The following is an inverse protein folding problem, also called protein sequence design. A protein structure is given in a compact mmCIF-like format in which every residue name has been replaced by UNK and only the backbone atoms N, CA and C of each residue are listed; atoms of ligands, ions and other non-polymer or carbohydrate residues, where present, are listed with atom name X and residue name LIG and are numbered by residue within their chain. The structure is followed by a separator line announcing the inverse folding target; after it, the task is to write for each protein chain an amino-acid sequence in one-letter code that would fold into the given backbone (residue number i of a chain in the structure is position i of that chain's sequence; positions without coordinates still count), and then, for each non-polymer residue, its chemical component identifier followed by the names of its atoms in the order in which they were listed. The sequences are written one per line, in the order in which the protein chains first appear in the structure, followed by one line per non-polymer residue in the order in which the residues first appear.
data_IF_777737876485
#
_entry.id   IF_777737876485
#
_cell.length_a   1.000
_cell.length_b   1.000
_cell.length_c   1.000
_cell.angle_alpha   90.00
_cell.angle_beta   90.00
_cell.angle_gamma   90.00
#
_symmetry.space_group_name_H-M   'P 1'
#
loop_
_entity.id
_entity.type
_entity.pdbx_description
1 polymer ?
#
# COMPACT_ATOMS: atom_id res chain seq x y z
N UNK A 1 -20.79 -1.71 -28.57
CA UNK A 1 -20.93 -2.45 -27.96
C UNK A 1 -22.31 -3.57 -26.77
N UNK A 2 -22.30 -4.34 -27.25
CA UNK A 2 -23.23 -5.07 -26.53
C UNK A 2 -22.99 -5.11 -24.97
N UNK A 3 -23.93 -4.41 -24.05
CA UNK A 3 -23.84 -4.10 -22.39
C UNK A 3 -23.74 -5.86 -22.33
N UNK A 4 -23.18 -6.79 -21.27
CA UNK A 4 -22.79 -7.83 -20.65
C UNK A 4 -24.21 -7.82 -19.70
N UNK A 5 -24.65 -8.66 -19.33
CA UNK A 5 -25.99 -8.76 -18.82
C UNK A 5 -26.12 -9.76 -17.40
N UNK A 6 -25.89 -9.53 -16.06
CA UNK A 6 -25.93 -10.75 -15.59
C UNK A 6 -27.32 -12.01 -15.72
N UNK A 7 -27.10 -12.87 -15.49
CA UNK A 7 -27.75 -13.91 -16.02
C UNK A 7 -29.28 -14.19 -14.58
N UNK A 8 -29.03 -13.59 -13.62
CA UNK A 8 -29.93 -13.67 -12.58
C UNK A 8 -31.01 -13.00 -12.91
N UNK A 9 -30.17 -11.76 -13.19
CA UNK A 9 -31.67 -10.30 -12.97
C UNK A 9 -31.22 -9.39 -14.04
N UNK A 10 -30.54 -9.69 -15.07
CA UNK A 10 -30.92 -9.22 -16.74
C UNK A 10 -29.77 -7.59 -16.22
N UNK A 11 -28.98 -7.26 -15.47
CA UNK A 11 -28.71 -5.96 -14.58
C UNK A 11 -27.47 -5.47 -15.62
N UNK A 12 -26.90 -4.59 -15.97
CA UNK A 12 -25.42 -4.62 -16.62
C UNK A 12 -24.59 -5.13 -15.69
N UNK A 13 -23.52 -5.30 -16.21
CA UNK A 13 -21.96 -6.38 -15.59
C UNK A 13 -21.32 -4.97 -14.74
N UNK A 14 -21.54 -3.76 -15.26
CA UNK A 14 -20.49 -2.66 -15.42
C UNK A 14 -21.52 -1.61 -14.01
N UNK A 15 -22.45 -1.73 -14.28
CA UNK A 15 -23.67 -1.40 -13.84
C UNK A 15 -24.00 -1.62 -12.18
N UNK A 16 -23.58 -3.06 -12.25
CA UNK A 16 -23.90 -3.88 -10.96
C UNK A 16 -22.06 -3.68 -10.26
N UNK A 17 -20.95 -3.29 -11.03
CA UNK A 17 -19.76 -3.49 -10.10
C UNK A 17 -19.53 -1.96 -9.57
N UNK A 18 -20.57 -1.07 -10.74
CA UNK A 18 -20.54 0.43 -9.97
C UNK A 18 -21.26 0.73 -8.89
N UNK A 19 -22.45 -0.22 -8.64
CA UNK A 19 -23.14 -0.16 -7.09
C UNK A 19 -22.64 -0.64 -6.24
N UNK A 20 -22.37 -1.93 -6.14
CA UNK A 20 -21.35 -2.48 -5.26
C UNK A 20 -20.25 -1.27 -4.91
N UNK A 21 -19.49 -0.95 -5.33
CA UNK A 21 -18.58 -0.21 -4.46
C UNK A 21 -19.59 1.38 -4.03
N UNK A 22 -20.53 1.62 -4.05
CA UNK A 22 -21.43 3.27 -4.06
C UNK A 22 -22.05 2.61 -2.75
N UNK A 23 -22.62 1.33 -2.35
CA UNK A 23 -22.86 0.68 -1.78
C UNK A 23 -22.41 0.65 -0.48
N UNK A 24 -21.46 0.36 -0.49
CA UNK A 24 -20.47 -0.15 0.56
C UNK A 24 -20.07 1.45 1.00
N UNK A 25 -19.58 2.54 0.40
CA UNK A 25 -19.24 3.40 0.64
C UNK A 25 -20.10 4.40 1.41
N UNK A 26 -21.73 4.00 1.24
CA UNK A 26 -22.67 4.78 2.02
C UNK A 26 -23.14 3.91 3.25
N UNK A 27 -22.35 2.89 3.17
CA UNK A 27 -22.85 1.77 4.27
C UNK A 27 -24.76 1.03 3.81
N UNK A 28 -24.62 1.21 2.87
CA UNK A 28 -26.05 0.26 2.62
C UNK A 28 -25.56 -1.16 2.03
N UNK A 29 -25.66 -1.65 2.94
CA UNK A 29 -25.54 -3.41 3.67
C UNK A 29 -26.28 -4.21 2.76
N UNK A 30 -27.57 -3.68 2.50
CA UNK A 30 -28.72 -4.85 2.15
C UNK A 30 -28.28 -4.95 0.75
N UNK A 31 -28.37 -3.47 -0.44
CA UNK A 31 -27.77 -3.59 -1.68
C UNK A 31 -26.39 -3.84 -1.94
N UNK A 32 -25.50 -3.57 -0.91
CA UNK A 32 -24.24 -4.15 -1.31
C UNK A 32 -23.79 -5.51 -1.23
N UNK A 33 -24.53 -6.29 -0.45
CA UNK A 33 -24.57 -8.02 -0.36
C UNK A 33 -25.61 -8.29 -1.58
N UNK A 34 -26.38 -7.54 -1.57
CA UNK A 34 -27.20 -8.32 -3.15
C UNK A 34 -26.39 -8.46 -4.19
N UNK A 35 -26.14 -7.24 -4.50
CA UNK A 35 -25.02 -6.85 -5.83
C UNK A 35 -24.05 -7.72 -5.45
N UNK A 36 -23.40 -7.89 -4.87
CA UNK A 36 -22.15 -8.52 -4.95
C UNK A 36 -22.64 -10.11 -4.81
N UNK A 37 -23.53 -10.36 -4.44
CA UNK A 37 -23.98 -12.50 -4.75
C UNK A 37 -24.61 -12.40 -6.25
N UNK A 38 -25.08 -10.93 -6.72
CA UNK A 38 -25.13 -10.98 -8.57
C UNK A 38 -24.31 -10.96 -9.30
N UNK A 39 -23.11 -10.69 -8.90
CA UNK A 39 -21.79 -10.69 -9.61
C UNK A 39 -21.45 -12.06 -9.27
N UNK A 40 -21.01 -12.49 -7.77
CA UNK A 40 -20.51 -13.62 -7.78
C UNK A 40 -20.83 -14.86 -8.28
N UNK A 41 -22.23 -15.34 -8.56
CA UNK A 41 -22.59 -16.22 -9.42
C UNK A 41 -22.46 -15.93 -10.96
N UNK A 42 -22.56 -14.93 -11.35
CA UNK A 42 -22.54 -14.88 -12.57
C UNK A 42 -21.95 -15.75 -13.20
N UNK A 43 -20.37 -15.96 -13.24
CA UNK A 43 -19.53 -16.82 -13.69
C UNK A 43 -18.06 -16.61 -12.92
N UNK A 44 -16.71 -17.50 -12.94
CA UNK A 44 -15.84 -17.68 -11.66
C UNK A 44 -15.07 -16.34 -12.37
N UNK A 45 -15.25 -15.49 -13.51
CA UNK A 45 -14.34 -14.38 -13.72
C UNK A 45 -14.99 -13.35 -12.83
N UNK A 46 -16.37 -13.47 -13.22
CA UNK A 46 -16.96 -12.30 -11.96
C UNK A 46 -17.01 -12.40 -10.54
N UNK A 47 -16.96 -13.83 -10.05
CA UNK A 47 -16.34 -14.08 -8.67
C UNK A 47 -14.64 -13.70 -8.32
N UNK A 48 -13.74 -13.89 -9.28
CA UNK A 48 -12.35 -13.65 -9.26
C UNK A 48 -12.60 -11.85 -9.21
N UNK A 49 -13.38 -11.34 -10.17
CA UNK A 49 -13.12 -9.48 -10.09
C UNK A 49 -13.56 -8.98 -8.88
N UNK A 50 -14.96 -9.90 -8.07
CA UNK A 50 -15.44 -9.01 -6.67
C UNK A 50 -14.79 -10.11 -6.03
N UNK A 51 -13.46 -10.60 -6.03
CA UNK A 51 -12.76 -10.98 -4.65
C UNK A 51 -11.59 -9.82 -4.98
N UNK A 52 -11.05 -9.63 -5.69
CA UNK A 52 -10.16 -8.87 -5.22
C UNK A 52 -10.78 -6.90 -5.63
N UNK A 53 -11.57 -6.74 -5.71
CA UNK A 53 -12.17 -5.42 -5.81
C UNK A 53 -12.37 -5.40 -4.49
N UNK A 54 -13.02 -6.33 -3.37
CA UNK A 54 -13.35 -6.13 -2.28
C UNK A 54 -11.76 -5.79 -1.68
N UNK A 55 -10.79 -6.45 -1.82
CA UNK A 55 -9.46 -6.21 -1.38
C UNK A 55 -9.00 -4.59 -1.24
N UNK A 56 -9.04 -4.08 -2.89
CA UNK A 56 -9.08 -3.09 -2.62
C UNK A 56 -9.71 -2.19 -2.47
N UNK A 57 -11.17 -2.24 -2.00
CA UNK A 57 -12.09 -1.15 -1.27
C UNK A 57 -11.37 -1.23 -0.35
N UNK A 58 -10.70 -2.09 0.89
CA UNK A 58 -10.41 -2.01 2.28
C UNK A 58 -9.43 -0.70 1.98
N UNK A 59 -8.49 -0.98 0.94
CA UNK A 59 -7.21 0.08 0.73
C UNK A 59 -7.97 1.60 0.68
N UNK A 60 -8.81 1.84 -0.29
CA UNK A 60 -9.45 2.72 -1.14
C UNK A 60 -10.11 4.10 -0.07
N UNK A 61 -11.38 2.86 0.67
CA UNK A 61 -12.30 3.07 1.14
C UNK A 61 -12.04 3.39 2.90
N UNK A 62 -11.49 2.28 3.39
CA UNK A 62 -11.15 2.20 4.85
C UNK A 62 -9.43 2.93 4.97
N UNK A 63 -8.35 1.93 4.22
CA UNK A 63 -7.23 2.54 4.78
C UNK A 63 -7.05 2.80 6.12
N UNK A 64 -6.42 4.25 6.41
CA UNK A 64 -5.47 4.56 7.00
C UNK A 64 -6.61 5.10 8.36
N UNK A 65 -8.22 4.66 8.06
CA UNK A 65 -8.80 5.40 9.06
C UNK A 65 -8.93 3.98 10.30
N UNK A 66 -9.38 2.67 9.48
CA UNK A 66 -8.85 1.72 10.25
C UNK A 66 -8.50 0.21 10.20
N UNK A 67 -6.94 0.44 9.85
CA UNK A 67 -5.55 -0.19 9.10
C UNK A 67 -5.94 -1.64 9.71
N UNK A 68 -6.16 -2.08 11.29
CA UNK A 68 -7.32 -3.55 11.75
C UNK A 68 -8.60 -4.22 10.44
N UNK A 69 -9.30 -3.16 10.70
CA UNK A 69 -10.01 -3.56 9.45
C UNK A 69 -9.92 -4.26 7.85
N UNK A 70 -8.78 -3.46 8.05
CA UNK A 70 -8.29 -3.76 6.54
C UNK A 70 -7.13 -5.07 6.39
N UNK A 71 -6.95 -5.62 7.46
CA UNK A 71 -6.21 -6.73 7.70
C UNK A 71 -7.56 -8.03 7.76
N UNK A 72 -8.30 -7.60 8.46
CA UNK A 72 -9.56 -8.40 8.51
C UNK A 72 -9.87 -9.21 7.33
N UNK A 73 -10.44 -7.62 6.81
CA UNK A 73 -11.14 -7.88 5.68
C UNK A 73 -10.40 -8.78 4.18
N UNK A 74 -8.86 -8.98 4.45
CA UNK A 74 -8.02 -9.20 3.21
C UNK A 74 -8.21 -10.50 3.62
N UNK A 75 -8.07 -11.06 4.98
CA UNK A 75 -8.00 -12.62 5.59
C UNK A 75 -9.20 -12.78 5.56
N UNK A 76 -10.27 -12.57 5.61
CA UNK A 76 -11.80 -12.85 5.21
C UNK A 76 -12.00 -13.14 3.55
N UNK A 77 -11.51 -12.49 2.50
CA UNK A 77 -11.47 -12.56 1.51
C UNK A 77 -10.89 -13.62 0.91
N UNK A 78 -9.07 -14.11 2.13
CA UNK A 78 -8.84 -15.06 1.55
C UNK A 78 -9.46 -16.51 1.89
N UNK A 79 -10.09 -16.58 2.43
CA UNK A 79 -11.17 -17.51 3.73
C UNK A 79 -12.33 -17.94 2.71
N UNK A 80 -13.07 -16.74 1.99
CA UNK A 80 -14.18 -16.75 1.30
C UNK A 80 -13.51 -17.79 -0.28
N UNK A 81 -12.16 -17.55 -0.72
CA UNK A 81 -11.86 -17.56 -1.81
C UNK A 81 -11.30 -19.24 -1.64
N UNK A 82 -10.38 -19.84 -0.46
CA UNK A 82 -10.45 -21.30 -0.12
C UNK A 82 -11.99 -21.88 -0.03
N UNK A 83 -12.70 -21.54 0.27
CA UNK A 83 -14.35 -22.28 -0.04
C UNK A 83 -14.75 -22.20 -1.18
N UNK A 84 -14.99 -20.98 -1.68
CA UNK A 84 -15.32 -20.91 -2.74
C UNK A 84 -14.30 -21.94 -4.31
N UNK A 85 -13.12 -22.31 -3.88
CA UNK A 85 -12.44 -22.94 -4.63
C UNK A 85 -13.09 -24.78 -4.51
N UNK A 86 -13.38 -24.45 -2.84
CA UNK A 86 -13.60 -26.32 -2.45
C UNK A 86 -15.19 -26.59 -3.07
N UNK A 87 -15.62 -25.68 -3.86
CA UNK A 87 -17.21 -25.66 -4.36
C UNK A 87 -18.07 -25.84 -3.31
N UNK A 88 -18.24 -25.40 -2.03
CA UNK A 88 -19.39 -24.73 -1.22
C UNK A 88 -20.36 -23.48 -1.12
N UNK A 89 -21.36 -23.95 -0.90
CA UNK A 89 -21.67 -22.42 -0.74
C UNK A 89 -21.60 -21.47 0.49
N UNK A 90 -20.36 -22.32 0.76
CA UNK A 90 -20.24 -21.84 2.55
C UNK A 90 -19.40 -20.45 2.33
N UNK A 91 -18.38 -20.12 1.29
CA UNK A 91 -18.07 -18.85 0.94
C UNK A 91 -18.89 -17.69 1.10
N UNK A 92 -20.49 -18.06 0.98
CA UNK A 92 -21.02 -16.68 1.15
C UNK A 92 -21.08 -15.92 2.28
N UNK A 93 -20.79 -16.93 3.95
CA UNK A 93 -20.68 -16.22 5.24
C UNK A 93 -19.84 -15.15 5.49
N UNK A 94 -18.32 -15.98 4.79
CA UNK A 94 -17.57 -14.63 4.89
C UNK A 94 -17.43 -13.72 3.75
N UNK A 95 -18.30 -13.59 2.79
CA UNK A 95 -18.54 -12.52 2.22
C UNK A 95 -19.62 -11.76 2.46
N UNK A 96 -20.12 -11.72 3.37
CA UNK A 96 -21.80 -11.43 4.09
C UNK A 96 -20.49 -10.55 5.44
N UNK A 97 -19.54 -10.79 5.85
CA UNK A 97 -18.83 -10.41 6.93
C UNK A 97 -17.96 -9.64 6.26
N UNK A 98 -17.52 -9.77 4.91
CA UNK A 98 -16.92 -8.82 3.95
C UNK A 98 -17.45 -7.13 3.86
N UNK A 99 -18.65 -7.60 3.31
CA UNK A 99 -19.01 -6.33 3.18
C UNK A 99 -19.91 -5.48 4.42
N UNK A 100 -20.61 -6.69 5.22
CA UNK A 100 -20.57 -5.78 7.04
C UNK A 100 -19.22 -5.04 7.62
N UNK A 101 -17.86 -5.50 7.21
CA UNK A 101 -16.63 -4.99 7.40
C UNK A 101 -16.30 -3.77 6.65
N UNK A 102 -16.67 -3.87 5.83
CA UNK A 102 -16.60 -2.96 4.24
C UNK A 102 -17.66 -1.55 4.91
N UNK A 103 -18.73 -1.82 5.33
CA UNK A 103 -19.87 -0.85 5.56
C UNK A 103 -20.02 -0.23 6.59
N UNK A 104 -19.60 -0.81 7.88
CA UNK A 104 -19.73 -0.34 8.93
C UNK A 104 -18.45 0.44 9.33
N UNK A 105 -16.90 0.12 8.91
CA UNK A 105 -15.56 0.48 9.35
C UNK A 105 -15.60 2.21 8.79
N UNK A 106 -15.09 2.91 9.64
CA UNK A 106 -14.57 4.53 9.47
C UNK A 106 -13.99 4.49 8.18
N UNK A 107 -14.30 5.28 7.64
CA UNK A 107 -13.16 5.55 5.98
C UNK A 107 -12.44 6.57 5.95
N UNK A 108 -11.45 6.69 5.10
CA UNK A 108 -11.01 7.44 4.51
C UNK A 108 -10.25 7.13 2.98
N UNK A 109 -10.19 8.28 2.20
CA UNK A 109 -9.77 7.81 0.58
C UNK A 109 -8.64 8.45 0.60
N UNK A 110 -7.80 8.75 1.59
CA UNK A 110 -6.64 9.81 1.90
C UNK A 110 -5.31 8.88 0.69
N UNK A 111 -5.39 7.07 1.03
CA UNK A 111 -4.85 6.45 0.35
C UNK A 111 -5.01 7.15 -1.62
N UNK A 112 -6.60 6.46 -2.01
CA UNK A 112 -6.64 6.78 -2.95
C UNK A 112 -6.12 8.69 -3.81
N UNK A 113 -6.70 9.25 -3.07
CA UNK A 113 -6.35 10.72 -3.16
C UNK A 113 -4.54 10.61 -3.09
N UNK A 114 -3.81 10.57 -3.01
CA UNK A 114 -2.89 10.35 -2.86
C UNK A 114 -1.90 9.83 -4.07
N UNK A 115 -2.40 8.99 -4.10
CA UNK A 115 -2.13 7.44 -5.49
C UNK A 115 -2.35 8.81 -6.47
N UNK A 116 -3.95 8.82 -6.83
CA UNK A 116 -4.39 9.96 -7.95
C UNK A 116 -3.22 11.21 -7.98
N UNK A 117 -3.07 11.92 -6.85
CA UNK A 117 -1.95 13.52 -7.09
C UNK A 117 -1.17 12.90 -8.10
N UNK A 118 -0.28 11.98 -7.09
CA UNK A 118 1.24 11.46 -7.43
C UNK A 118 1.09 10.91 -8.62
N UNK A 119 0.32 9.95 -9.00
CA UNK A 119 0.36 9.60 -10.13
C UNK A 119 0.08 10.40 -11.87
N UNK A 120 -0.49 11.42 -11.30
CA UNK A 120 -0.90 12.48 -12.36
C UNK A 120 0.39 13.40 -12.84
N UNK A 121 0.73 13.52 -10.79
CA UNK A 121 2.00 14.36 -11.43
C UNK A 121 3.17 13.31 -12.02
N UNK A 122 3.37 12.26 -12.15
CA UNK A 122 4.43 11.56 -12.55
C UNK A 122 4.22 11.31 -13.78
N UNK A 123 2.79 11.04 -14.55
CA UNK A 123 2.52 11.06 -16.01
C UNK A 123 2.48 12.65 -16.64
N UNK A 124 3.04 13.64 -15.88
CA UNK A 124 2.50 14.61 -16.74
C UNK A 124 4.23 15.31 -17.19
N UNK A 125 4.38 14.94 -18.83
CA UNK A 125 5.03 15.02 -19.29
C UNK A 125 5.89 16.51 -19.57
N UNK A 126 4.73 17.24 -19.26
CA UNK A 126 5.66 19.03 -19.66
C UNK A 126 6.59 19.40 -18.37
N UNK A 127 7.22 18.61 -17.39
CA UNK A 127 8.24 19.05 -16.34
C UNK A 127 7.50 20.04 -15.53
N UNK A 128 6.26 19.93 -15.12
CA UNK A 128 6.01 21.07 -14.07
C UNK A 128 6.26 20.85 -13.01
N UNK A 129 6.30 18.89 -13.02
CA UNK A 129 6.14 18.27 -11.81
C UNK A 129 7.46 17.73 -11.61
N UNK A 130 8.83 17.84 -11.27
CA UNK A 130 9.87 17.47 -11.11
C UNK A 130 10.26 17.23 -9.78
N UNK A 131 10.74 16.11 -8.89
CA UNK A 131 10.95 16.05 -7.61
C UNK A 131 12.36 15.76 -7.95
N UNK A 132 13.29 16.79 -7.19
CA UNK A 132 15.02 16.55 -7.54
C UNK A 132 15.22 15.56 -6.07
N UNK A 133 16.29 14.86 -6.63
CA UNK A 133 16.39 13.93 -5.70
C UNK A 133 17.61 14.37 -4.19
N UNK A 134 16.82 14.21 -2.97
CA UNK A 134 16.95 15.12 -1.78
C UNK A 134 18.70 14.90 -2.02
N UNK A 135 19.61 15.42 -1.20
CA UNK A 135 21.03 15.97 -0.65
C UNK A 135 20.87 14.05 0.36
N UNK A 136 20.19 13.72 0.92
CA UNK A 136 20.20 13.09 1.76
C UNK A 136 20.06 11.44 1.33
N UNK A 137 19.56 11.61 0.68
CA UNK A 137 19.45 10.36 -0.18
C UNK A 137 20.39 10.08 -1.11
N UNK A 138 21.31 11.13 -1.42
CA UNK A 138 22.59 10.83 -2.27
C UNK A 138 23.86 10.49 -0.84
N UNK A 139 24.02 9.04 -0.47
CA UNK A 139 24.96 8.55 0.31
C UNK A 139 25.72 7.67 -0.45
N UNK A 140 26.93 6.95 0.29
CA UNK A 140 27.76 6.08 -0.16
C UNK A 140 27.32 5.30 -0.81
N UNK A 141 26.17 4.62 -0.83
CA UNK A 141 25.41 3.79 -1.61
C UNK A 141 25.18 3.75 -2.89
N UNK A 142 25.32 5.43 -3.41
CA UNK A 142 24.59 6.04 -4.60
C UNK A 142 26.13 6.43 -5.45
N UNK A 143 25.91 6.43 -6.67
CA UNK A 143 27.24 6.34 -7.86
C UNK A 143 27.30 8.18 -7.06
N UNK A 144 25.98 8.82 -7.37
CA UNK A 144 26.40 10.72 -7.46
C UNK A 144 26.67 11.00 -6.09
N UNK A 145 26.47 9.97 -4.78
CA UNK A 145 27.07 10.12 -3.62
C UNK A 145 28.40 9.94 -3.88
N UNK A 146 28.63 8.71 -4.00
CA UNK A 146 30.48 8.22 -4.29
C UNK A 146 31.19 9.26 -5.18
N UNK A 147 30.46 9.91 -5.80
CA UNK A 147 30.68 11.06 -6.81
C UNK A 147 31.42 12.63 -5.92
N UNK A 148 30.46 12.95 -5.13
CA UNK A 148 30.50 14.00 -3.95
C UNK A 148 31.05 13.64 -2.72
N UNK A 149 32.27 12.34 -2.84
CA UNK A 149 33.09 11.97 -2.15
C UNK A 149 32.55 11.12 -1.19
N UNK A 150 31.44 10.98 -0.61
CA UNK A 150 30.86 9.92 -0.14
C UNK A 150 31.30 8.77 0.21
N UNK A 151 31.90 8.22 -0.03
CA UNK A 151 32.72 7.12 0.43
C UNK A 151 32.39 6.15 1.50
N UNK A 152 32.20 4.43 1.17
CA UNK A 152 31.88 3.86 2.44
C UNK A 152 32.27 4.20 3.62
N UNK A 153 34.00 4.24 3.05
CA UNK A 153 35.40 3.95 4.39
C UNK A 153 35.51 5.28 4.23
N UNK A 154 35.25 6.25 4.12
CA UNK A 154 35.49 8.00 4.14
C UNK A 154 34.39 8.25 5.92
N UNK A 155 35.59 9.19 6.05
CA UNK A 155 34.65 10.37 6.92
C UNK A 155 33.14 10.84 6.72
N UNK A 156 33.70 11.67 5.55
CA UNK A 156 32.40 12.18 4.99
C UNK A 156 31.73 11.14 4.91
N UNK A 157 31.47 10.32 4.21
CA UNK A 157 30.44 9.44 4.00
C UNK A 157 29.70 8.63 5.20
N UNK A 158 30.28 8.38 6.13
CA UNK A 158 29.74 7.78 7.42
C UNK A 158 29.15 8.78 8.38
N UNK A 159 29.67 10.02 8.44
CA UNK A 159 28.88 11.22 9.02
C UNK A 159 27.99 11.95 8.02
N UNK A 160 27.42 11.31 6.72
CA UNK A 160 26.58 11.76 6.20
C UNK A 160 25.22 10.93 6.14
N UNK A 161 25.66 9.70 6.25
CA UNK A 161 24.90 8.48 6.83
C UNK A 161 24.32 8.58 8.15
N UNK A 162 25.15 8.98 8.80
CA UNK A 162 24.91 9.18 10.45
C UNK A 162 23.85 10.53 10.53
N UNK A 163 23.98 11.38 9.81
CA UNK A 163 23.61 12.34 9.95
C UNK A 163 21.89 13.01 9.21
N UNK A 164 21.98 12.21 8.23
CA UNK A 164 21.14 12.83 6.87
C UNK A 164 20.67 11.15 7.11
N UNK A 165 20.79 9.91 6.24
CA UNK A 165 20.74 8.98 5.55
C UNK A 165 20.10 7.95 6.40
N UNK A 166 19.91 8.05 8.08
CA UNK A 166 19.32 7.62 8.30
C UNK A 166 18.52 7.65 9.35
N UNK A 167 17.87 9.14 9.19
CA UNK A 167 16.98 9.90 10.16
C UNK A 167 15.58 9.78 10.06
N UNK A 168 15.27 8.96 10.80
CA UNK A 168 13.66 8.73 10.86
C UNK A 168 13.04 10.20 11.29
N UNK A 169 11.62 9.93 11.10
CA UNK A 169 10.41 10.93 11.05
C UNK A 169 9.57 10.27 11.98
N UNK A 170 9.13 10.57 12.96
CA UNK A 170 7.99 9.83 14.11
C UNK A 170 8.69 8.40 14.45
N UNK A 171 10.13 8.67 14.83
CA UNK A 171 10.77 7.55 15.51
C UNK A 171 10.09 7.01 16.41
N UNK A 172 9.52 6.01 16.99
CA UNK A 172 9.42 5.40 18.54
C UNK A 172 10.06 5.51 19.74
N UNK A 173 9.50 6.45 20.70
CA UNK A 173 10.43 6.52 21.78
C UNK A 173 10.21 5.28 22.84
N UNK A 174 8.94 4.44 22.90
CA UNK A 174 8.76 3.36 23.40
C UNK A 174 9.89 2.32 23.48
N UNK A 175 10.44 1.94 22.34
CA UNK A 175 11.12 0.97 21.84
C UNK A 175 12.56 1.45 22.14
N UNK A 176 13.58 1.55 23.47
CA UNK A 176 14.76 2.65 23.45
C UNK A 176 15.79 1.53 22.74
N UNK A 177 16.29 1.92 21.48
CA UNK A 177 17.47 1.92 20.83
C UNK A 177 19.20 1.61 21.19
N UNK A 178 19.45 0.72 22.68
CA UNK A 178 20.70 0.20 22.89
C UNK A 178 21.73 0.24 22.24
N UNK A 179 21.62 0.30 20.66
CA UNK A 179 22.71 -0.31 19.68
C UNK A 179 23.05 0.85 18.91
N UNK A 180 22.23 2.25 19.02
CA UNK A 180 22.37 3.04 18.18
C UNK A 180 24.34 3.86 18.29
N UNK A 181 24.17 4.38 19.27
CA UNK A 181 25.27 4.56 19.60
C UNK A 181 26.47 4.13 19.77
N UNK A 182 26.30 2.26 20.24
CA UNK A 182 27.19 1.57 19.38
C UNK A 182 27.85 1.73 17.95
N UNK A 183 26.81 1.61 17.42
CA UNK A 183 26.55 1.12 15.84
C UNK A 183 27.61 2.51 15.29
N UNK A 184 27.07 3.68 15.81
CA UNK A 184 27.63 4.86 15.10
C UNK A 184 29.38 5.09 15.69
N UNK A 185 29.51 4.50 16.58
CA UNK A 185 31.00 4.97 17.33
C UNK A 185 31.50 3.66 16.51
N UNK A 186 30.99 2.42 16.17
CA UNK A 186 32.33 1.01 15.68
C UNK A 186 32.16 1.91 13.86
N UNK A 187 31.16 2.64 13.30
CA UNK A 187 31.08 3.29 12.15
C UNK A 187 32.29 4.10 11.69
N UNK A 188 32.27 5.00 12.71
CA UNK A 188 33.38 6.07 12.72
C UNK A 188 35.12 5.24 12.91
N UNK A 189 34.92 4.23 13.80
CA UNK A 189 36.29 3.60 14.16
C UNK A 189 36.96 2.55 12.61
N UNK A 190 35.76 2.24 12.24
CA UNK A 190 36.11 1.57 10.64
C UNK A 190 36.47 2.74 9.74
N UNK A 191 36.39 3.78 9.98
CA UNK A 191 37.24 4.68 8.64
C UNK A 191 38.23 4.87 9.30
N UNK A 192 39.70 5.15 8.33
CA UNK A 192 40.98 5.50 8.32
C UNK A 192 41.63 6.83 8.81
N UNK A 193 41.67 7.35 9.43
CA UNK A 193 42.23 8.75 10.09
C UNK A 193 42.52 9.47 8.84
N UNK A 194 42.72 10.97 8.87
CA UNK A 194 42.89 11.83 7.68
C UNK A 194 44.41 11.72 7.52
N UNK A 195 44.95 11.19 8.40
CA UNK A 195 46.65 11.24 8.56
C UNK A 195 47.21 9.66 8.15
N UNK A 196 46.26 8.74 7.66
CA UNK A 196 46.71 7.80 7.11
C UNK A 196 46.11 7.24 5.63
N UNK A 197 45.83 8.68 5.17
CA UNK A 197 45.88 9.18 3.28
C UNK A 197 46.41 9.59 2.67
N UNK A 198 48.14 9.03 2.89
CA UNK A 198 49.07 9.59 2.42
C UNK A 198 49.13 8.48 0.84
N UNK A 199 48.82 9.47 0.30
CA UNK A 199 48.66 9.07 -1.47
C UNK A 199 50.05 8.58 -1.29
N UNK A 200 50.73 7.72 -2.51
CA UNK A 200 51.89 7.29 -2.83
C UNK A 200 52.29 8.31 -4.31
#
# INVERSE_FOLDING_TARGET
MTAYKTKAHQYNDDEVKSVIQKTIRRGDETGAMFFALELAHESESSFWWLRNRLKLLAYEDIGLANPEAVLRVSKAVDDMTVLYESKTQDWETPLAYVILMLCRSQKSRIADHFKVYVKNCWEDESGKFNIEIPDYALDYTTSQGNQLGRLKHSRMGVDHFIRAGEKLVNETVEIEDIYKKKAHKVWRETVPSESEMTIP
#
